data_IF_521761877221
#
_entry.id   IF_521761877221
#
_cell.length_a   1.000
_cell.length_b   1.000
_cell.length_c   1.000
_cell.angle_alpha   90.00
_cell.angle_beta   90.00
_cell.angle_gamma   90.00
#
_symmetry.space_group_name_H-M   'P 1'
#
loop_
_entity.id
_entity.type
_entity.pdbx_description
1 polymer ?
#
# COMPACT_ATOMS: atom_id res chain seq x y z
N UNK A 1 14.17 21.05 -2.59
CA UNK A 1 14.53 19.64 -3.46
C UNK A 1 14.79 18.49 -3.03
N UNK A 2 13.41 17.71 -3.95
CA UNK A 2 13.31 16.58 -2.99
C UNK A 2 12.62 14.88 -3.05
N UNK A 3 13.86 15.07 -4.25
CA UNK A 3 13.99 14.02 -4.92
C UNK A 3 14.94 12.65 -4.25
N UNK A 4 14.92 12.92 -3.13
CA UNK A 4 16.23 11.97 -2.07
C UNK A 4 15.41 11.36 -1.32
N UNK A 5 14.03 11.11 -1.44
CA UNK A 5 13.33 10.26 -0.69
C UNK A 5 12.54 9.45 -1.62
N UNK A 6 12.60 9.16 -2.86
CA UNK A 6 12.58 8.01 -3.81
C UNK A 6 13.51 7.24 -4.35
N UNK A 7 13.69 6.25 -3.57
CA UNK A 7 14.61 5.41 -3.91
C UNK A 7 14.19 4.21 -4.60
N UNK A 8 14.88 3.48 -5.03
CA UNK A 8 14.55 1.95 -6.02
C UNK A 8 13.77 1.09 -5.14
N UNK A 9 14.34 1.30 -4.00
CA UNK A 9 13.69 0.11 -2.75
C UNK A 9 12.34 0.78 -2.54
N UNK A 10 12.00 2.10 -2.48
CA UNK A 10 10.24 2.49 -2.27
C UNK A 10 9.29 2.00 -3.41
N UNK A 11 10.06 2.28 -4.36
CA UNK A 11 8.85 1.88 -5.98
C UNK A 11 9.03 0.50 -5.83
N UNK A 12 10.04 -0.45 -5.66
CA UNK A 12 9.83 -1.65 -5.35
C UNK A 12 8.84 -2.10 -4.61
N UNK A 13 8.95 -1.50 -3.56
CA UNK A 13 8.15 -1.92 -2.34
C UNK A 13 6.82 -1.83 -2.19
N UNK A 14 6.92 -0.58 -2.61
CA UNK A 14 5.45 -0.02 -3.04
C UNK A 14 4.86 -0.38 -3.82
N UNK A 15 5.12 -0.83 -5.79
CA UNK A 15 4.59 -1.55 -6.46
C UNK A 15 5.01 -3.37 -5.81
N UNK A 16 5.24 -3.86 -4.99
CA UNK A 16 5.02 -4.72 -4.89
C UNK A 16 3.58 -4.87 -3.58
N UNK A 17 3.46 -3.97 -2.61
CA UNK A 17 2.16 -3.99 -1.64
C UNK A 17 0.68 -3.49 -2.65
N UNK A 18 1.53 -2.75 -3.48
CA UNK A 18 -0.13 -2.25 -4.55
C UNK A 18 -0.47 -3.35 -5.08
N UNK A 19 0.08 -4.40 -5.80
CA UNK A 19 -0.47 -5.59 -6.79
C UNK A 19 -0.40 -6.78 -5.82
N UNK A 20 -0.34 -6.39 -4.57
CA UNK A 20 -0.71 -7.37 -3.93
C UNK A 20 -2.22 -7.16 -3.54
N UNK A 21 -3.05 -8.95 -3.97
CA UNK A 21 -4.06 -8.81 -3.48
C UNK A 21 -4.63 -8.32 -1.87
N UNK A 22 -5.48 -7.52 -2.23
CA UNK A 22 -6.25 -7.04 -0.71
C UNK A 22 -7.68 -6.55 -0.48
N UNK A 23 -8.32 -5.69 0.25
CA UNK A 23 -9.66 -5.43 0.82
C UNK A 23 -9.90 -4.57 -0.73
N UNK A 24 -9.65 -3.44 -1.05
CA UNK A 24 -9.56 -2.90 -2.32
C UNK A 24 -9.79 -3.50 -3.47
N UNK A 25 -8.86 -4.38 -3.73
CA UNK A 25 -8.91 -4.78 -4.85
C UNK A 25 -9.77 -6.30 -5.20
N UNK A 26 -9.76 -6.72 -4.20
CA UNK A 26 -11.48 -7.45 -4.01
C UNK A 26 -12.58 -7.04 -4.02
N UNK A 27 -12.16 -5.47 -3.83
CA UNK A 27 -13.52 -4.50 -4.61
C UNK A 27 -13.74 -4.08 -5.45
N UNK A 28 -12.85 -4.14 -6.17
CA UNK A 28 -12.58 -3.12 -7.58
C UNK A 28 -12.90 -4.17 -8.35
N UNK A 29 -12.40 -5.66 -7.75
CA UNK A 29 -12.63 -6.85 -9.06
C UNK A 29 -14.01 -7.37 -8.68
N UNK A 30 -15.07 -7.10 -7.76
CA UNK A 30 -15.79 -7.67 -7.79
C UNK A 30 -16.80 -6.98 -8.41
N UNK A 31 -16.73 -5.59 -8.56
CA UNK A 31 -17.52 -4.17 -9.11
C UNK A 31 -17.33 -4.21 -10.25
N UNK A 32 -16.07 -5.04 -10.79
CA UNK A 32 -15.96 -4.94 -12.42
C UNK A 32 -16.55 -6.49 -13.41
N UNK A 33 -16.63 -6.91 -12.15
CA UNK A 33 -17.39 -8.30 -12.78
C UNK A 33 -18.37 -8.70 -12.94
N UNK A 34 -19.06 -7.71 -11.31
CA UNK A 34 -21.06 -7.40 -11.48
C UNK A 34 -21.26 -6.45 -12.23
N UNK A 35 -20.48 -5.39 -12.16
CA UNK A 35 -21.31 -4.00 -12.47
C UNK A 35 -20.76 -3.58 -13.82
N UNK A 36 -19.58 -3.89 -13.64
CA UNK A 36 -18.12 -3.21 -14.97
C UNK A 36 -17.78 -2.21 -14.71
N UNK A 37 -16.50 -1.82 -15.92
CA UNK A 37 -15.41 -1.30 -15.29
C UNK A 37 -15.79 0.03 -14.84
N UNK A 38 -16.77 0.54 -14.97
CA UNK A 38 -17.25 2.40 -14.79
C UNK A 38 -17.07 2.12 -13.03
N UNK A 39 -18.04 1.08 -12.56
CA UNK A 39 -18.12 1.14 -11.16
C UNK A 39 -17.33 0.92 -10.19
N UNK A 40 -16.14 -0.23 -11.00
CA UNK A 40 -14.68 -0.61 -10.43
C UNK A 40 -13.74 0.61 -10.40
N UNK A 41 -13.95 1.37 -11.41
CA UNK A 41 -13.03 2.47 -11.09
C UNK A 41 -13.80 3.93 -10.35
N UNK A 42 -14.80 3.53 -9.82
CA UNK A 42 -15.72 4.83 -8.88
C UNK A 42 -14.87 4.07 -7.70
N UNK A 43 -15.03 2.99 -7.21
CA UNK A 43 -14.05 2.39 -5.67
C UNK A 43 -12.61 2.58 -6.17
N UNK A 44 -12.02 2.30 -7.34
CA UNK A 44 -10.55 2.94 -6.78
C UNK A 44 -10.24 4.16 -6.67
N UNK A 45 -10.75 5.32 -7.39
CA UNK A 45 -10.86 6.73 -6.69
C UNK A 45 -11.41 6.69 -5.49
N UNK A 46 -12.66 6.19 -5.49
CA UNK A 46 -12.86 6.74 -3.91
C UNK A 46 -11.49 5.98 -2.63
N UNK A 47 -11.29 4.84 -3.08
CA UNK A 47 -9.73 4.74 -2.32
C UNK A 47 -8.95 5.62 -2.32
N UNK A 48 -7.88 6.09 -3.42
CA UNK A 48 -7.55 6.74 -3.84
C UNK A 48 -7.59 8.09 -2.69
N UNK A 49 -8.59 8.58 -2.83
CA UNK A 49 -9.36 9.74 -2.18
C UNK A 49 -9.40 9.75 -0.56
N UNK A 50 -9.62 8.09 -0.22
CA UNK A 50 -9.45 8.18 0.93
C UNK A 50 -8.23 7.95 1.56
N UNK A 51 -7.15 7.56 0.91
CA UNK A 51 -5.75 7.96 0.88
C UNK A 51 -5.04 9.29 1.04
N UNK A 52 -5.51 9.85 0.47
CA UNK A 52 -5.55 11.79 0.70
C UNK A 52 -5.26 11.56 2.11
N UNK A 53 -6.47 11.45 2.89
CA UNK A 53 -6.95 11.69 4.16
C UNK A 53 -5.93 10.84 5.12
N UNK A 54 -5.52 10.18 4.64
CA UNK A 54 -4.49 9.25 5.68
C UNK A 54 -2.83 9.42 5.27
N UNK A 55 -3.04 10.23 4.19
CA UNK A 55 -1.46 10.45 4.31
C UNK A 55 -1.33 11.87 4.74
N UNK A 56 -2.13 12.99 4.74
CA UNK A 56 -2.27 14.38 5.72
C UNK A 56 -2.04 13.65 7.44
N UNK A 57 -2.96 12.81 7.41
CA UNK A 57 -3.44 12.28 9.27
C UNK A 57 -2.07 12.12 9.33
N UNK A 58 -1.05 10.95 9.08
CA UNK A 58 -0.40 10.30 9.52
C UNK A 58 1.14 11.34 9.14
N UNK A 59 1.53 12.19 8.48
CA UNK A 59 2.33 13.40 7.89
C UNK A 59 1.99 14.22 9.37
N UNK A 60 1.22 14.96 9.67
CA UNK A 60 0.92 15.75 10.60
C UNK A 60 1.10 15.03 11.92
N UNK A 61 0.38 13.75 12.28
CA UNK A 61 0.76 12.64 13.13
C UNK A 61 2.74 12.31 13.22
N UNK A 62 2.83 12.04 12.80
CA UNK A 62 4.60 11.61 12.79
C UNK A 62 5.39 12.77 12.61
N UNK A 63 5.28 13.79 12.17
CA UNK A 63 5.90 15.49 12.32
C UNK A 63 5.75 15.58 14.01
N UNK A 64 4.34 15.61 14.47
CA UNK A 64 4.27 16.67 15.85
C UNK A 64 5.37 15.69 16.53
N UNK A 65 4.55 14.19 16.94
CA UNK A 65 5.56 13.39 17.59
C UNK A 65 6.85 13.08 17.52
N UNK A 66 7.50 13.35 16.30
CA UNK A 66 8.57 13.51 16.40
C UNK A 66 9.38 14.63 17.01
N UNK A 67 8.64 15.77 16.59
CA UNK A 67 9.55 17.53 17.39
C UNK A 67 9.03 17.25 18.72
N UNK A 68 8.01 16.17 19.21
CA UNK A 68 8.39 16.04 20.91
C UNK A 68 9.67 15.06 21.31
N UNK A 69 9.30 13.68 20.86
CA UNK A 69 10.37 12.71 20.88
C UNK A 69 11.09 12.60 19.61
N UNK A 70 12.25 12.56 19.14
CA UNK A 70 12.92 12.54 18.12
C UNK A 70 13.70 10.99 17.62
N UNK A 71 13.97 10.13 19.40
CA UNK A 71 13.99 9.00 19.19
C UNK A 71 12.89 8.27 18.85
N UNK A 72 11.66 8.81 18.85
CA UNK A 72 10.47 7.92 17.94
C UNK A 72 10.94 7.31 16.62
N UNK A 73 11.65 8.00 16.15
CA UNK A 73 12.13 7.40 14.67
C UNK A 73 12.34 5.89 14.47
N UNK A 74 13.22 5.99 15.52
CA UNK A 74 13.86 4.59 15.38
C UNK A 74 12.91 3.45 15.28
N UNK A 75 12.02 3.50 16.96
CA UNK A 75 11.07 2.66 17.23
C UNK A 75 10.28 2.45 15.75
N UNK A 76 9.88 3.55 15.37
CA UNK A 76 9.02 3.22 13.93
C UNK A 76 9.90 2.97 12.95
N UNK A 77 11.32 2.88 12.40
CA UNK A 77 11.89 2.36 11.39
C UNK A 77 12.29 0.55 12.31
N UNK A 78 11.88 0.02 13.38
CA UNK A 78 12.25 -1.06 13.67
C UNK A 78 10.70 -1.64 13.36
N UNK A 79 9.32 -1.45 13.88
CA UNK A 79 8.62 -1.66 13.78
C UNK A 79 8.17 -1.82 12.31
N UNK A 80 8.60 -0.74 11.21
CA UNK A 80 8.32 -1.02 9.82
C UNK A 80 8.89 -2.08 9.09
N UNK A 81 10.48 -2.17 9.48
CA UNK A 81 11.16 -3.10 9.05
C UNK A 81 10.48 -4.81 9.48
N UNK A 82 9.79 -4.65 10.42
CA UNK A 82 9.40 -6.11 11.36
C UNK A 82 8.01 -6.22 10.29
N UNK A 83 7.64 -5.31 10.18
CA UNK A 83 5.96 -5.20 8.86
C UNK A 83 6.21 -5.57 8.07
N UNK A 84 7.18 -5.02 7.35
CA UNK A 84 7.93 -5.16 5.76
C UNK A 84 7.80 -7.24 5.28
N UNK A 85 8.77 -7.78 6.39
CA UNK A 85 9.00 -8.60 6.73
C UNK A 85 7.78 -9.51 6.97
N UNK A 86 7.31 -9.10 7.92
CA UNK A 86 6.06 -9.82 8.42
C UNK A 86 5.16 -10.03 7.14
N UNK A 87 4.75 -8.91 6.42
CA UNK A 87 3.80 -8.71 5.35
C UNK A 87 4.35 -9.40 4.23
N UNK A 88 5.53 -9.75 3.87
CA UNK A 88 6.36 -10.16 3.00
C UNK A 88 5.90 -12.19 2.94
N UNK A 89 5.95 -12.22 4.26
CA UNK A 89 5.90 -14.05 4.39
C UNK A 89 4.45 -14.04 4.57
N UNK A 90 3.20 -13.09 4.85
CA UNK A 90 1.95 -13.45 4.72
C UNK A 90 1.35 -13.41 3.33
N UNK A 91 2.22 -12.65 2.65
CA UNK A 91 1.56 -12.64 1.08
C UNK A 91 2.43 -13.55 0.35
N UNK A 92 3.51 -14.52 0.55
CA UNK A 92 3.35 -15.70 0.09
C UNK A 92 2.61 -16.50 0.82
N UNK A 93 2.64 -16.82 2.03
CA UNK A 93 1.28 -17.53 2.33
C UNK A 93 -0.20 -17.71 1.57
N UNK A 94 -0.48 -16.30 1.37
CA UNK A 94 -1.86 -16.29 1.11
C UNK A 94 -1.93 -17.24 -0.24
N UNK A 95 -2.94 -18.47 -0.41
CA UNK A 95 -3.43 -19.02 -1.56
C UNK A 95 -3.79 -18.24 -2.59
N UNK A 96 -4.55 -16.79 -2.76
CA UNK A 96 -4.97 -15.95 -3.48
C UNK A 96 -6.74 -16.04 -3.10
N UNK A 97 -6.98 -16.31 -2.56
CA UNK A 97 -8.20 -16.39 -1.70
C UNK A 97 -8.92 -14.95 -1.61
N UNK A 98 -9.76 -14.33 -2.78
CA UNK A 98 -9.99 -13.04 -2.20
C UNK A 98 -11.17 -13.16 -1.13
N UNK A 99 -11.01 -12.22 -0.51
CA UNK A 99 -12.27 -11.81 1.10
C UNK A 99 -13.35 -11.34 -0.19
N UNK A 100 -14.27 -11.95 0.04
CA UNK A 100 -15.88 -12.04 -0.42
C UNK A 100 -16.64 -10.61 0.45
N UNK A 101 -16.83 -9.49 -0.69
CA UNK A 101 -17.13 -8.57 -0.39
C UNK A 101 -18.82 -8.67 -1.16
N UNK A 102 -19.56 -8.37 0.17
CA UNK A 102 -21.15 -8.41 -0.38
C UNK A 102 -21.68 -7.04 -0.74
N UNK A 103 -22.38 -6.90 -1.52
CA UNK A 103 -23.45 -5.75 -1.59
C UNK A 103 -22.44 -4.86 -2.95
N UNK A 104 -23.12 -3.43 -3.23
CA UNK A 104 -22.86 -2.67 -4.01
C UNK A 104 -21.74 -2.14 -3.49
N UNK A 105 -20.66 -1.55 -4.14
CA UNK A 105 -20.23 -0.24 -3.89
C UNK A 105 -19.66 0.42 -4.67
N UNK A 106 -19.28 1.89 -4.50
CA UNK A 106 -19.53 3.09 -4.74
C UNK A 106 -18.19 4.11 -4.68
N UNK A 107 -17.95 4.87 -5.11
CA UNK A 107 -16.85 5.78 -4.79
C UNK A 107 -16.79 5.92 -3.40
N UNK A 108 -18.46 5.92 -2.48
CA UNK A 108 -18.18 6.14 -1.11
C UNK A 108 -17.47 5.02 -0.28
N UNK A 109 -18.29 3.57 -0.99
CA UNK A 109 -17.34 1.99 -0.39
C UNK A 109 -16.24 2.36 -0.44
N UNK A 110 -15.10 2.74 -1.60
CA UNK A 110 -13.66 2.67 -1.60
C UNK A 110 -12.66 3.89 -0.90
N UNK A 111 -13.69 5.06 -0.81
CA UNK A 111 -13.65 6.13 0.23
C UNK A 111 -13.30 5.62 1.88
N UNK A 112 -14.88 5.07 2.29
CA UNK A 112 -14.99 4.54 3.32
C UNK A 112 -14.01 3.09 4.19
N UNK A 113 -13.50 2.21 3.29
CA UNK A 113 -13.29 1.26 3.04
C UNK A 113 -11.74 1.30 3.52
N UNK A 114 -11.36 2.48 2.49
CA UNK A 114 -9.97 2.80 2.52
C UNK A 114 -9.17 3.45 3.57
N UNK A 115 -10.22 4.13 3.95
CA UNK A 115 -10.11 4.93 5.53
C UNK A 115 -10.25 4.50 6.79
N UNK A 116 -11.15 2.95 6.95
CA UNK A 116 -11.18 2.72 7.61
C UNK A 116 -10.33 1.31 7.88
N UNK A 117 -9.55 0.91 7.00
CA UNK A 117 -8.64 -0.47 6.95
C UNK A 117 -7.09 -0.07 7.69
N UNK A 118 -7.52 -1.11 8.67
CA UNK A 118 -5.97 -0.85 9.59
C UNK A 118 -4.52 -1.22 8.79
N UNK A 119 -4.34 -1.84 7.54
CA UNK A 119 -3.73 -2.27 7.11
C UNK A 119 -2.71 -0.66 6.35
N UNK A 120 -4.23 -0.14 5.92
CA UNK A 120 -3.29 1.42 5.58
C UNK A 120 -3.02 2.25 6.71
N UNK A 121 -3.34 2.16 7.36
CA UNK A 121 -2.95 3.06 8.89
C UNK A 121 -1.99 2.56 8.97
N UNK A 122 -1.01 1.03 9.66
CA UNK A 122 -0.22 0.63 10.04
C UNK A 122 1.13 0.74 8.60
N UNK A 123 0.70 1.00 7.55
CA UNK A 123 1.57 0.91 6.45
C UNK A 123 2.20 2.01 6.41
N UNK A 124 1.48 3.43 6.08
CA UNK A 124 1.31 5.29 6.05
C UNK A 124 2.10 5.06 7.64
N UNK A 125 2.20 5.01 8.89
CA UNK A 125 2.19 5.14 9.98
C UNK A 125 3.80 4.54 10.17
N UNK A 126 4.11 3.38 9.66
CA UNK A 126 5.33 2.33 10.14
C UNK A 126 6.27 2.33 8.95
N UNK A 127 5.84 2.18 7.65
CA UNK A 127 6.36 2.48 6.37
C UNK A 127 6.84 2.99 5.66
N UNK A 128 5.94 4.61 5.28
CA UNK A 128 6.46 5.52 4.70
C UNK A 128 7.76 6.27 5.33
N UNK A 129 7.99 6.49 6.95
CA UNK A 129 8.86 6.95 7.25
C UNK A 129 10.10 6.22 7.48
N UNK A 130 10.12 5.11 7.13
CA UNK A 130 11.42 4.34 6.31
C UNK A 130 12.47 4.89 5.40
N UNK A 131 11.87 5.76 4.58
CA UNK A 131 12.43 5.85 3.15
C UNK A 131 12.16 7.85 3.61
N UNK A 132 12.47 8.26 4.78
CA UNK A 132 12.48 10.15 5.09
C UNK A 132 14.29 9.82 4.83
N UNK A 133 14.72 10.56 3.92
CA UNK A 133 16.15 10.71 4.19
C UNK A 133 16.56 12.58 4.73
N UNK A 134 15.87 13.62 4.99
CA UNK A 134 16.00 14.48 5.11
C UNK A 134 14.69 14.63 6.18
N UNK A 135 15.67 14.40 7.94
CA UNK A 135 14.78 14.71 9.15
C UNK A 135 14.00 16.06 9.35
N UNK A 136 14.86 17.27 8.80
CA UNK A 136 14.36 18.91 8.59
C UNK A 136 13.17 19.04 7.91
N UNK A 137 12.39 17.96 7.28
CA UNK A 137 11.69 18.27 6.33
C UNK A 137 10.69 17.25 6.16
N UNK A 138 10.37 16.52 7.89
CA UNK A 138 9.47 14.70 8.30
C UNK A 138 8.44 15.16 6.98
N UNK A 139 7.11 16.20 7.30
CA UNK A 139 5.78 16.35 6.61
C UNK A 139 6.31 16.56 5.47
N UNK A 140 6.87 17.36 4.89
CA UNK A 140 7.12 17.66 2.73
C UNK A 140 7.48 16.14 2.82
N UNK A 141 8.41 15.47 3.34
CA UNK A 141 8.84 14.50 2.92
C UNK A 141 7.85 12.91 2.92
N UNK A 142 6.81 12.83 4.44
CA UNK A 142 6.20 12.41 3.97
C UNK A 142 4.49 12.67 3.04
N UNK A 143 4.14 13.66 2.75
CA UNK A 143 3.15 14.10 2.17
C UNK A 143 3.83 13.84 0.33
N UNK A 144 5.30 13.80 0.05
CA UNK A 144 5.35 13.01 -1.49
C UNK A 144 5.62 11.99 -1.77
N UNK A 145 6.32 10.79 -0.42
CA UNK A 145 5.98 9.77 -0.36
C UNK A 145 4.40 9.12 -0.58
N UNK A 146 3.59 9.75 0.42
CA UNK A 146 2.07 9.32 0.12
C UNK A 146 1.22 10.33 -1.19
N UNK A 147 1.90 10.66 -1.27
CA UNK A 147 1.02 11.12 -2.77
C UNK A 147 1.79 10.29 -3.92
N UNK A 148 2.93 9.41 -4.05
CA UNK A 148 3.86 8.66 -4.97
C UNK A 148 2.45 7.11 -4.81
N UNK A 149 2.40 7.01 -3.00
CA UNK A 149 1.93 5.99 -3.19
C UNK A 149 0.15 5.60 -3.49
N UNK A 150 -0.06 7.17 -3.73
CA UNK A 150 -1.39 7.44 -4.20
C UNK A 150 -1.71 6.66 -5.42
N UNK A 151 -0.36 7.73 -6.20
CA UNK A 151 -0.81 7.27 -7.40
C UNK A 151 -0.03 5.67 -7.98
N UNK A 152 0.14 5.08 -7.44
CA UNK A 152 1.21 3.62 -7.38
C UNK A 152 -0.44 2.55 -7.29
N UNK A 153 -0.91 2.57 -5.88
CA UNK A 153 -1.82 2.62 -5.59
C UNK A 153 -3.18 2.31 -6.69
N UNK A 154 -3.35 3.58 -7.18
CA UNK A 154 -4.47 3.75 -7.83
C UNK A 154 -4.35 3.27 -9.07
N UNK A 155 -3.04 3.26 -9.69
CA UNK A 155 -2.61 2.73 -10.81
C UNK A 155 -2.82 1.15 -11.02
N UNK A 156 -2.38 0.58 -9.85
CA UNK A 156 -2.62 -0.76 -9.70
C UNK A 156 -4.19 -1.63 -9.68
N UNK A 157 -5.28 -0.25 -9.10
CA UNK A 157 -6.69 -0.49 -8.82
C UNK A 157 -7.16 -0.51 -10.23
N UNK A 158 -6.59 0.72 -11.02
CA UNK A 158 -7.04 0.91 -12.32
C UNK A 158 -6.71 -0.32 -13.31
N UNK A 159 -5.71 -1.05 -13.38
CA UNK A 159 -5.15 -2.47 -13.66
C UNK A 159 -6.25 -3.59 -13.16
N UNK A 160 -6.63 -3.78 -12.51
CA UNK A 160 -7.45 -4.55 -11.64
C UNK A 160 -8.53 -4.28 -12.69
N UNK A 161 -9.35 -3.07 -12.27
CA UNK A 161 -10.83 -2.84 -12.38
C UNK A 161 -10.35 -3.26 -14.19
N UNK A 162 -9.51 -2.81 -15.59
CA UNK A 162 -9.81 -3.39 -16.48
C UNK A 162 -9.08 -4.76 -17.26
N UNK A 163 -8.56 -5.24 -16.07
CA UNK A 163 -8.22 -6.28 -16.55
C UNK A 163 -8.49 -7.82 -15.67
N UNK A 164 -9.72 -7.39 -14.99
CA UNK A 164 -10.70 -8.06 -14.39
C UNK A 164 -11.26 -9.09 -15.28
N UNK A 165 -11.88 -8.63 -16.16
CA UNK A 165 -12.69 -9.93 -17.04
C UNK A 165 -11.17 -10.61 -17.69
N UNK A 166 -10.35 -10.64 -18.36
CA UNK A 166 -9.29 -11.38 -18.65
C UNK A 166 -9.26 -11.98 -17.37
N UNK A 167 -8.20 -11.49 -16.32
CA UNK A 167 -7.95 -12.69 -15.21
C UNK A 167 -8.84 -13.17 -14.24
N UNK A 168 -10.25 -12.91 -14.51
CA UNK A 168 -10.91 -13.62 -13.54
C UNK A 168 -11.72 -14.89 -13.92
N UNK A 169 -11.68 -14.75 -16.00
CA UNK A 169 -12.72 -16.03 -16.70
C UNK A 169 -12.38 -17.41 -16.96
N UNK A 170 -10.80 -17.56 -16.23
CA UNK A 170 -10.51 -19.43 -16.29
C UNK A 170 -8.95 -19.50 -15.97
N UNK A 171 -8.26 -18.48 -15.12
CA UNK A 171 -6.75 -19.20 -14.27
C UNK A 171 -6.38 -18.51 -13.29
N UNK A 172 -7.50 -17.90 -12.48
CA UNK A 172 -6.92 -16.86 -11.18
C UNK A 172 -6.28 -17.02 -10.58
N UNK A 173 -6.57 -18.65 -9.65
CA UNK A 173 -5.71 -18.70 -8.62
C UNK A 173 -3.95 -18.83 -8.81
N UNK A 174 -3.50 -19.54 -10.25
CA UNK A 174 -2.16 -19.70 -10.10
C UNK A 174 -1.78 -18.09 -10.66
N UNK A 175 -2.13 -17.16 -11.14
CA UNK A 175 -1.59 -15.89 -11.41
C UNK A 175 -1.47 -15.03 -10.44
N UNK A 176 -2.76 -15.12 -9.55
CA UNK A 176 -2.77 -14.41 -8.27
C UNK A 176 -1.62 -14.96 -6.97
N UNK A 177 -1.60 -16.34 -6.96
CA UNK A 177 -0.09 -17.09 -6.65
C UNK A 177 1.26 -16.55 -6.89
N UNK A 178 1.28 -16.83 -8.11
CA UNK A 178 2.55 -16.17 -8.68
C UNK A 178 3.00 -14.67 -8.15
N UNK A 179 2.08 -13.82 -8.49
CA UNK A 179 1.92 -12.44 -7.85
C UNK A 179 2.35 -12.29 -6.61
N UNK A 180 1.52 -12.85 -5.78
CA UNK A 180 1.81 -13.32 -4.22
C UNK A 180 3.18 -13.74 -3.60
N UNK A 181 4.00 -14.71 -4.56
CA UNK A 181 5.04 -14.89 -4.15
C UNK A 181 6.25 -14.13 -4.72
N UNK A 182 5.99 -13.23 -5.88
CA UNK A 182 6.94 -12.41 -6.49
C UNK A 182 6.67 -11.65 -5.41
N UNK A 183 5.79 -10.74 -4.80
CA UNK A 183 5.87 -9.28 -4.00
C UNK A 183 6.05 -9.87 -2.81
N UNK A 184 5.71 -11.13 -2.37
CA UNK A 184 6.22 -11.26 -0.76
C UNK A 184 7.89 -11.52 -0.65
N UNK A 185 8.49 -12.09 -1.93
CA UNK A 185 10.16 -12.14 -1.93
C UNK A 185 10.47 -10.80 -1.72
N UNK A 186 10.05 -10.41 -2.62
CA UNK A 186 10.68 -8.33 -3.07
C UNK A 186 10.41 -7.84 -1.91
N UNK A 187 9.10 -7.73 -0.61
CA UNK A 187 8.90 -7.44 0.52
C UNK A 187 10.45 -7.68 1.01
N UNK A 188 9.99 -9.11 1.49
CA UNK A 188 11.31 -9.71 2.37
C UNK A 188 13.08 -8.94 2.03
N UNK A 189 12.93 -8.95 0.78
CA UNK A 189 14.35 -9.03 0.65
C UNK A 189 14.37 -7.35 0.86
N UNK A 190 13.81 -6.75 0.42
CA UNK A 190 13.57 -4.77 1.36
C UNK A 190 13.70 -4.17 2.71
N UNK A 191 12.70 -5.64 3.31
CA UNK A 191 13.12 -5.41 4.61
C UNK A 191 14.29 -5.85 5.03
N UNK A 192 15.28 -6.61 4.68
CA UNK A 192 16.21 -7.22 4.88
C UNK A 192 17.14 -5.84 4.79
N UNK A 193 17.18 -5.93 3.22
CA UNK A 193 18.19 -4.28 2.98
C UNK A 193 18.07 -3.00 3.84
N UNK A 194 16.98 -3.11 4.14
CA UNK A 194 16.72 -1.95 5.04
C UNK A 194 17.21 -1.86 6.37
N UNK A 195 17.19 -3.18 6.94
CA UNK A 195 17.45 -3.59 8.15
C UNK A 195 19.67 -3.38 8.26
N UNK A 196 19.84 -3.73 7.15
CA UNK A 196 21.59 -3.93 7.28
C UNK A 196 21.72 -2.42 6.67
N UNK A 197 21.23 -1.78 5.80
CA UNK A 197 21.91 -0.60 5.86
C UNK A 197 21.07 0.41 6.42
N UNK A 198 20.30 0.89 7.83
CA UNK A 198 20.36 1.46 8.70
C UNK A 198 21.01 1.37 10.31
N UNK A 199 21.13 0.03 10.57
CA UNK A 199 21.77 -0.87 11.83
C UNK A 199 23.18 -1.14 11.67
N UNK A 200 23.99 -1.60 10.67
CA UNK A 200 24.91 -1.86 10.05
C UNK A 200 25.73 -1.09 8.96
#
# INVERSE_FOLDING_TARGET
MQLQSLTIEFILLQVSVAFSPGLIIALVVNEAVQKGRRNALQVAYGAASGAIGITIITAAVITYIFSLIPEILTFIYIFGIIYIVYKGIKTIQDKGDSPKVLGSASFLSGFKINLANPKMWVFYLSVLPLFITDESNIFSSLIYLGIVTIFINLFADISYALLSSYLFNNSTTKVKRYINIISGLCLIGIGIYLFFSRFI
#
